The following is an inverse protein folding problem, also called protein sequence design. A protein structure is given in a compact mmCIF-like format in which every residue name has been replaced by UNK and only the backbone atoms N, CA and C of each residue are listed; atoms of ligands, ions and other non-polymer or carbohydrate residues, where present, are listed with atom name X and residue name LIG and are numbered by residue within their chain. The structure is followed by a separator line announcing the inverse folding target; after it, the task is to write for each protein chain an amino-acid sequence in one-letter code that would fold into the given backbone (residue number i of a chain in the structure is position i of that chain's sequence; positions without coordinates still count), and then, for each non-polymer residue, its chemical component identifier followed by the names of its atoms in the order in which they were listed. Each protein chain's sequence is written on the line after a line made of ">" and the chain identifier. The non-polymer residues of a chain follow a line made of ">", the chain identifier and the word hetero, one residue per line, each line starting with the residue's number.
data_IF_794716123691
#
_entry.id   IF_794716123691
#
_cell.length_a   1.000
_cell.length_b   1.000
_cell.length_c   1.000
_cell.angle_alpha   90.00
_cell.angle_beta   90.00
_cell.angle_gamma   90.00
#
_symmetry.space_group_name_H-M   'P 1'
#
loop_
_entity.id
_entity.type
_entity.pdbx_description
1 polymer ?
#
# COMPACT_ATOMS: atom_id res chain seq x y z
N UNK A 1 20.49 -51.36 12.87
CA UNK A 1 20.23 -51.02 14.50
C UNK A 1 19.65 -50.18 14.36
N UNK A 2 17.98 -50.79 15.01
CA UNK A 2 16.79 -49.95 14.64
C UNK A 2 16.81 -49.73 16.68
N UNK A 3 16.33 -48.40 16.58
CA UNK A 3 15.75 -47.83 17.79
C UNK A 3 14.66 -47.30 17.85
N UNK A 4 13.35 -47.84 17.86
CA UNK A 4 11.85 -47.27 18.08
C UNK A 4 11.72 -46.60 19.09
N UNK A 5 11.36 -45.68 19.31
CA UNK A 5 10.76 -44.40 20.69
C UNK A 5 9.40 -44.51 20.12
N UNK A 6 8.71 -44.97 21.16
CA UNK A 6 7.26 -44.87 21.32
C UNK A 6 6.83 -43.53 22.37
N UNK A 7 6.04 -42.83 21.99
CA UNK A 7 5.68 -41.70 23.32
C UNK A 7 4.32 -42.40 23.60
N UNK A 8 4.01 -41.99 24.73
CA UNK A 8 2.25 -42.27 25.63
C UNK A 8 1.24 -41.07 25.05
N UNK A 9 0.07 -42.01 24.98
CA UNK A 9 -0.69 -40.77 24.85
C UNK A 9 -1.34 -40.27 26.41
N UNK A 10 -1.53 -39.01 26.60
CA UNK A 10 -2.19 -38.81 27.69
C UNK A 10 -3.50 -38.40 27.29
N UNK A 11 -4.61 -39.31 27.76
CA UNK A 11 -6.02 -38.43 28.03
C UNK A 11 -5.95 -37.95 29.24
N UNK A 12 -6.54 -36.36 28.81
CA UNK A 12 -6.96 -35.84 29.82
C UNK A 12 -8.85 -35.69 29.51
N UNK A 13 -9.27 -36.08 31.16
CA UNK A 13 -10.87 -36.41 31.25
C UNK A 13 -11.52 -35.02 31.17
N UNK A 14 -13.06 -34.80 30.37
CA UNK A 14 -13.42 -32.96 30.95
C UNK A 14 -14.20 -33.39 32.01
N UNK A 15 -14.36 -32.56 32.89
CA UNK A 15 -15.31 -31.89 34.06
C UNK A 15 -15.83 -31.01 33.94
N UNK A 16 -17.18 -30.70 33.57
CA UNK A 16 -18.56 -30.45 33.49
C UNK A 16 -18.91 -29.86 34.51
N UNK A 17 -18.92 -28.98 35.35
CA UNK A 17 -19.47 -27.71 35.92
C UNK A 17 -20.36 -26.34 35.66
N UNK A 18 -21.33 -27.13 35.24
CA UNK A 18 -22.88 -25.83 35.65
C UNK A 18 -22.60 -24.79 36.56
N UNK A 19 -22.73 -23.29 36.88
CA UNK A 19 -23.13 -22.72 37.68
C UNK A 19 -24.32 -22.15 37.01
N UNK A 20 -25.30 -21.62 36.76
CA UNK A 20 -26.28 -20.63 36.49
C UNK A 20 -26.43 -19.83 37.71
N UNK A 21 -26.51 -18.34 37.91
CA UNK A 21 -26.28 -17.42 38.21
C UNK A 21 -27.44 -16.61 37.96
N UNK A 22 -28.86 -16.24 38.30
CA UNK A 22 -29.66 -15.30 37.41
C UNK A 22 -29.15 -14.27 38.34
N UNK A 23 -28.62 -13.01 37.88
CA UNK A 23 -28.52 -11.58 38.65
C UNK A 23 -29.36 -10.35 37.89
N UNK A 24 -30.52 -10.09 38.35
CA UNK A 24 -31.06 -9.12 37.63
C UNK A 24 -30.23 -7.85 38.68
N UNK A 25 -29.79 -6.89 37.85
CA UNK A 25 -29.16 -5.83 38.35
C UNK A 25 -29.76 -4.87 37.19
N UNK A 26 -30.58 -4.01 37.38
CA UNK A 26 -30.94 -2.65 36.97
C UNK A 26 -29.67 -1.85 36.40
N UNK A 27 -29.75 -1.78 34.83
CA UNK A 27 -28.98 -0.91 34.00
C UNK A 27 -29.43 0.24 34.15
N UNK A 28 -28.38 1.52 35.01
CA UNK A 28 -28.49 2.87 34.95
C UNK A 28 -28.52 3.06 33.29
N UNK A 29 -29.36 3.72 32.95
CA UNK A 29 -29.67 4.16 31.79
C UNK A 29 -28.66 5.20 31.08
N UNK A 30 -28.06 5.13 30.44
CA UNK A 30 -26.73 6.26 29.85
C UNK A 30 -27.12 6.63 28.85
N UNK A 31 -27.81 8.14 28.87
CA UNK A 31 -28.15 8.81 27.86
C UNK A 31 -27.21 8.39 26.31
N UNK A 32 -27.65 7.87 25.12
CA UNK A 32 -26.48 7.46 23.76
C UNK A 32 -25.93 8.78 23.92
N UNK A 33 -24.63 8.77 24.05
CA UNK A 33 -23.68 9.80 24.08
C UNK A 33 -23.47 10.07 22.57
N UNK A 34 -24.13 11.30 22.27
CA UNK A 34 -23.88 11.67 20.79
C UNK A 34 -22.53 11.52 20.20
N UNK A 35 -22.56 10.49 19.49
CA UNK A 35 -20.96 10.76 18.89
C UNK A 35 -20.64 12.01 17.96
N UNK A 36 -20.53 12.97 18.63
CA UNK A 36 -20.35 13.95 17.39
C UNK A 36 -19.24 13.43 16.39
N UNK A 37 -19.61 12.92 15.01
CA UNK A 37 -18.55 12.06 14.24
C UNK A 37 -17.75 13.36 13.77
N UNK A 38 -16.05 13.05 14.10
CA UNK A 38 -15.03 13.85 13.62
C UNK A 38 -15.28 13.93 12.69
N UNK A 39 -15.23 15.37 11.96
CA UNK A 39 -15.03 16.26 10.64
C UNK A 39 -14.50 14.94 9.44
N UNK A 40 -15.05 14.44 8.94
CA UNK A 40 -14.43 14.04 7.52
C UNK A 40 -13.33 14.73 6.90
N UNK A 41 -12.06 14.69 6.88
CA UNK A 41 -10.82 15.53 6.51
C UNK A 41 -11.12 15.13 5.04
N UNK A 42 -11.52 15.77 4.31
CA UNK A 42 -11.54 15.41 2.70
C UNK A 42 -10.29 15.30 2.04
N UNK A 43 -10.28 13.57 1.91
CA UNK A 43 -8.63 13.35 1.30
C UNK A 43 -8.73 13.11 0.37
N UNK A 44 -8.09 12.34 -1.02
CA UNK A 44 -8.02 12.65 -2.25
C UNK A 44 -9.24 12.13 -2.84
N UNK A 45 -9.33 13.09 -3.87
CA UNK A 45 -10.55 12.94 -5.12
C UNK A 45 -10.04 11.58 -6.24
N UNK A 46 -11.04 10.30 -6.10
CA UNK A 46 -11.10 9.31 -6.52
C UNK A 46 -11.47 9.33 -7.98
N UNK A 47 -9.75 8.51 -8.24
CA UNK A 47 -10.53 8.67 -9.64
C UNK A 47 -9.64 6.91 -10.39
N UNK A 48 -9.69 6.47 -11.10
CA UNK A 48 -9.25 5.12 -12.07
C UNK A 48 -7.60 5.25 -11.98
N UNK A 49 -6.79 4.60 -11.51
CA UNK A 49 -5.32 4.67 -11.08
C UNK A 49 -4.77 5.90 -10.72
N UNK A 50 -5.71 6.40 -9.51
CA UNK A 50 -5.16 8.09 -9.27
C UNK A 50 -4.98 8.94 -10.43
N UNK A 51 -6.05 9.00 -11.57
CA UNK A 51 -6.24 9.32 -12.92
C UNK A 51 -5.28 9.59 -13.71
N UNK A 52 -4.09 8.63 -13.89
CA UNK A 52 -3.11 8.42 -14.90
C UNK A 52 -3.58 7.70 -15.58
N UNK A 53 -3.07 8.13 -17.01
CA UNK A 53 -3.42 6.97 -18.07
C UNK A 53 -2.35 5.98 -18.28
N UNK A 54 -2.55 5.04 -19.37
CA UNK A 54 -1.56 4.16 -19.81
C UNK A 54 -0.43 4.66 -20.84
N UNK A 55 -1.17 6.10 -21.32
CA UNK A 55 0.08 6.77 -21.80
C UNK A 55 0.89 7.63 -21.73
N UNK A 56 0.38 8.44 -19.74
CA UNK A 56 1.01 8.69 -18.87
C UNK A 56 2.48 8.18 -18.31
N UNK A 57 1.75 6.72 -18.28
CA UNK A 57 3.15 5.62 -18.03
C UNK A 57 4.07 5.78 -18.67
N UNK A 58 3.70 5.48 -20.13
CA UNK A 58 4.63 5.20 -21.27
C UNK A 58 5.35 6.05 -21.30
N UNK A 59 5.15 7.34 -21.09
CA UNK A 59 5.13 8.81 -21.67
C UNK A 59 6.42 8.84 -20.11
N UNK A 60 6.13 8.79 -18.90
CA UNK A 60 7.05 8.80 -17.82
C UNK A 60 8.24 8.33 -18.17
N UNK A 61 8.23 6.74 -18.78
CA UNK A 61 9.44 6.16 -18.79
C UNK A 61 10.23 6.12 -20.24
N UNK A 62 9.49 6.35 -20.75
CA UNK A 62 10.11 6.85 -22.74
C UNK A 62 10.16 6.05 -23.10
N UNK A 63 8.99 5.28 -23.81
CA UNK A 63 8.83 5.19 -24.62
C UNK A 63 8.68 3.38 -24.79
N UNK A 64 8.62 2.75 -23.66
CA UNK A 64 8.41 1.29 -22.77
C UNK A 64 6.57 0.72 -23.70
N UNK A 65 6.40 -0.42 -23.96
CA UNK A 65 5.59 -1.01 -23.78
C UNK A 65 4.72 -1.23 -22.07
N UNK A 66 3.98 -0.81 -21.75
CA UNK A 66 2.76 -1.48 -20.64
C UNK A 66 1.87 -2.61 -20.70
N UNK A 67 1.41 -3.36 -20.42
CA UNK A 67 0.10 -3.85 -20.62
C UNK A 67 -0.42 -3.65 -18.67
N UNK A 68 -1.65 -2.60 -18.79
CA UNK A 68 -2.12 -2.59 -17.21
C UNK A 68 -3.07 -4.09 -16.93
N UNK A 69 -2.09 -4.53 -16.19
CA UNK A 69 -2.55 -6.17 -15.48
C UNK A 69 -3.61 -5.88 -14.59
N UNK A 70 -3.40 -4.80 -13.69
CA UNK A 70 -4.67 -4.70 -12.21
C UNK A 70 -5.28 -3.24 -12.67
N UNK A 71 -6.38 -3.67 -12.48
CA UNK A 71 -7.54 -2.20 -12.80
C UNK A 71 -8.37 -2.51 -11.69
N UNK A 72 -8.38 -1.60 -10.66
CA UNK A 72 -9.16 -1.13 -9.59
C UNK A 72 -9.65 0.05 -8.83
N UNK A 73 -10.22 0.16 -8.48
CA UNK A 73 -10.70 1.35 -7.07
C UNK A 73 -9.50 1.73 -6.41
N UNK A 74 -9.02 0.42 -5.38
CA UNK A 74 -7.78 0.40 -5.20
C UNK A 74 -6.88 1.31 -5.54
N UNK A 75 -6.21 0.98 -7.09
CA UNK A 75 -5.02 1.16 -7.37
C UNK A 75 -5.15 -0.15 -8.64
N UNK A 76 -3.40 0.75 -9.51
CA UNK A 76 -3.41 0.00 -10.55
C UNK A 76 -1.69 -0.61 -10.52
N UNK A 77 -1.76 -1.93 -11.71
CA UNK A 77 -0.54 -2.20 -12.10
C UNK A 77 -0.24 -2.33 -13.25
N UNK A 78 1.03 -1.78 -14.05
CA UNK A 78 1.31 -1.89 -15.12
C UNK A 78 2.74 -3.02 -15.35
N UNK A 79 2.78 -4.01 -16.33
CA UNK A 79 3.36 -4.40 -16.31
C UNK A 79 4.52 -4.43 -17.56
N UNK A 80 5.49 -4.15 -17.92
CA UNK A 80 6.56 -4.25 -19.27
C UNK A 80 6.28 -5.52 -19.65
N UNK A 81 5.74 -4.85 -21.24
CA UNK A 81 5.85 -6.02 -22.26
C UNK A 81 7.33 -6.69 -22.59
N UNK A 82 7.87 -7.22 -21.90
CA UNK A 82 9.31 -7.98 -21.89
C UNK A 82 9.37 -8.23 -23.74
N UNK A 83 8.41 -8.72 -24.79
CA UNK A 83 8.87 -9.02 -25.56
C UNK A 83 9.24 -7.83 -26.56
N UNK A 84 8.24 -6.65 -26.58
CA UNK A 84 7.86 -5.60 -26.91
C UNK A 84 9.00 -4.05 -25.93
N UNK A 85 9.49 -4.26 -25.50
CA UNK A 85 10.07 -3.06 -23.99
C UNK A 85 11.58 -2.90 -24.58
N UNK A 86 11.71 -2.01 -24.73
CA UNK A 86 13.18 -1.33 -25.06
C UNK A 86 14.14 -1.75 -23.99
N UNK A 87 13.56 -2.04 -22.84
CA UNK A 87 14.67 -2.50 -21.44
C UNK A 87 14.96 -3.78 -20.97
N UNK A 88 13.66 -4.53 -21.41
CA UNK A 88 13.85 -5.92 -21.31
C UNK A 88 14.03 -6.70 -19.91
N UNK A 89 13.37 -6.23 -19.61
CA UNK A 89 13.85 -6.31 -17.53
C UNK A 89 12.77 -6.73 -16.75
N UNK A 90 11.26 -6.37 -17.00
CA UNK A 90 10.56 -7.03 -16.10
C UNK A 90 10.36 -5.72 -15.06
N UNK A 91 10.20 -4.26 -15.97
CA UNK A 91 9.99 -3.38 -15.11
C UNK A 91 8.32 -3.74 -14.42
N UNK A 92 7.79 -3.20 -13.22
CA UNK A 92 6.22 -3.07 -12.92
C UNK A 92 6.43 -1.52 -12.53
N UNK A 93 5.32 -0.92 -12.57
CA UNK A 93 4.67 0.23 -12.26
C UNK A 93 3.37 0.08 -11.34
N UNK A 94 3.15 0.48 -10.43
CA UNK A 94 1.93 0.67 -9.50
C UNK A 94 1.63 1.71 -9.22
N UNK A 95 0.16 2.10 -8.38
CA UNK A 95 -0.43 3.38 -8.10
C UNK A 95 -1.59 2.58 -7.28
N UNK A 96 -1.39 2.81 -5.71
CA UNK A 96 -2.19 1.91 -4.62
C UNK A 96 -2.62 3.32 -3.72
N UNK A 97 -3.85 3.56 -3.60
CA UNK A 97 -4.91 4.45 -2.89
C UNK A 97 -5.14 3.50 -1.49
N UNK A 98 -4.38 3.59 0.04
CA UNK A 98 -4.74 3.01 0.99
C UNK A 98 -5.70 4.47 2.34
N UNK A 99 -6.72 4.12 1.43
CA UNK A 99 -7.94 4.80 2.30
C UNK A 99 -7.97 4.49 3.62
N UNK A 100 -7.91 5.64 4.45
CA UNK A 100 -7.77 5.61 5.85
C UNK A 100 -6.44 5.05 6.66
N UNK A 101 -5.14 5.12 5.75
CA UNK A 101 -3.99 4.46 6.23
C UNK A 101 -3.09 6.02 6.76
N UNK A 102 -2.44 5.70 7.73
CA UNK A 102 -1.53 6.89 8.12
C UNK A 102 0.31 6.58 7.60
N UNK A 103 0.88 8.07 7.47
CA UNK A 103 2.23 7.72 6.99
C UNK A 103 3.18 7.27 7.92
N UNK A 104 3.05 7.11 8.97
CA UNK A 104 3.80 6.30 10.29
C UNK A 104 3.95 5.28 9.45
N UNK A 105 2.46 4.14 9.45
CA UNK A 105 2.91 2.93 9.47
C UNK A 105 3.61 2.76 7.97
N UNK A 106 3.09 3.38 6.65
CA UNK A 106 4.13 3.04 5.63
C UNK A 106 5.69 3.49 5.74
N UNK A 107 5.78 4.61 6.88
CA UNK A 107 7.41 4.62 7.01
C UNK A 107 8.29 3.30 7.59
N UNK A 108 7.33 2.88 8.29
CA UNK A 108 7.47 1.51 9.16
C UNK A 108 8.13 0.49 8.48
N UNK A 109 6.87 0.23 7.38
CA UNK A 109 7.03 -1.16 6.57
C UNK A 109 8.10 -0.77 5.54
N UNK A 110 8.16 -0.03 4.91
CA UNK A 110 9.42 0.58 3.77
C UNK A 110 10.97 0.43 4.84
N UNK A 111 10.87 1.37 5.93
CA UNK A 111 11.71 0.72 7.21
C UNK A 111 12.26 -0.49 7.21
N UNK A 112 11.08 -1.52 7.63
CA UNK A 112 11.82 -2.52 7.97
C UNK A 112 12.15 -3.47 6.24
N UNK A 113 11.62 -2.90 5.44
CA UNK A 113 12.33 -3.77 4.06
C UNK A 113 13.33 -3.08 3.89
N UNK A 114 14.43 -2.39 4.52
CA UNK A 114 15.56 -2.13 4.31
C UNK A 114 15.53 -0.51 3.29
N UNK A 115 14.94 0.08 2.75
CA UNK A 115 14.88 0.89 2.49
C UNK A 115 15.16 2.25 2.93
N UNK A 116 15.92 3.01 1.97
CA UNK A 116 16.33 4.39 2.66
C UNK A 116 15.26 5.39 2.25
N UNK A 117 15.01 5.95 3.04
CA UNK A 117 13.44 6.84 3.41
C UNK A 117 14.10 8.48 3.25
N UNK A 118 13.29 9.19 2.23
CA UNK A 118 13.71 10.61 2.04
C UNK A 118 12.40 11.59 2.19
N UNK A 119 12.29 12.69 3.00
CA UNK A 119 10.99 13.84 3.25
C UNK A 119 10.98 14.16 1.73
N UNK A 120 9.64 14.48 1.16
CA UNK A 120 8.90 15.16 0.31
C UNK A 120 7.77 15.88 0.21
N UNK A 121 7.44 17.05 -0.34
CA UNK A 121 5.80 17.47 -0.40
C UNK A 121 5.86 17.38 -1.99
N UNK A 122 4.84 17.26 -2.35
CA UNK A 122 3.45 17.65 -3.97
C UNK A 122 2.45 18.03 -3.88
N UNK A 123 2.40 19.30 -4.36
CA UNK A 123 1.53 20.05 -4.21
C UNK A 123 1.02 20.62 -2.80
N UNK A 124 2.00 20.72 -2.05
CA UNK A 124 1.61 21.28 -0.51
C UNK A 124 1.36 20.06 0.34
N UNK A 125 1.31 18.36 -0.08
CA UNK A 125 0.79 17.35 0.38
C UNK A 125 2.18 17.05 0.95
N UNK A 126 2.24 16.34 2.22
CA UNK A 126 3.60 15.57 2.63
C UNK A 126 3.43 14.29 1.82
N UNK A 127 4.77 14.06 2.35
CA UNK A 127 5.16 12.61 1.63
C UNK A 127 6.15 12.29 1.90
N UNK A 128 6.99 11.12 1.52
CA UNK A 128 8.18 10.48 1.50
C UNK A 128 8.58 9.94 0.44
N UNK A 129 9.84 9.71 0.18
CA UNK A 129 10.56 9.03 -1.01
C UNK A 129 11.10 7.88 -0.35
N UNK A 130 10.99 6.32 -0.97
CA UNK A 130 11.49 5.13 -0.20
C UNK A 130 12.02 4.47 -1.80
N UNK A 131 13.51 4.07 -1.74
CA UNK A 131 14.42 3.77 -2.69
C UNK A 131 15.09 2.67 -2.00
N UNK A 132 15.42 1.59 -2.82
CA UNK A 132 16.23 0.37 -2.74
C UNK A 132 17.34 0.36 -4.36
N UNK A 133 18.03 -0.56 -4.60
CA UNK A 133 18.87 -0.68 -5.96
C UNK A 133 17.60 -0.83 -6.80
N UNK A 134 16.79 -1.28 -6.74
CA UNK A 134 15.91 -1.85 -7.86
C UNK A 134 14.55 -1.25 -7.64
N UNK A 135 14.01 -0.68 -6.82
CA UNK A 135 12.49 0.16 -6.54
C UNK A 135 12.72 1.69 -5.95
N UNK A 136 12.16 2.19 -6.45
CA UNK A 136 11.14 3.58 -5.58
C UNK A 136 10.50 3.96 -5.92
N UNK A 137 9.74 4.17 -4.82
CA UNK A 137 8.36 4.51 -4.21
C UNK A 137 8.06 5.51 -3.44
N UNK A 138 7.42 6.28 -3.83
CA UNK A 138 6.40 7.36 -3.65
C UNK A 138 5.20 7.65 -3.11
N UNK A 139 5.22 8.14 -1.82
CA UNK A 139 4.38 8.14 -0.62
C UNK A 139 3.71 9.71 -0.50
N UNK A 140 2.16 9.77 -0.86
CA UNK A 140 1.62 10.98 -0.40
C UNK A 140 0.62 11.00 0.70
N UNK A 141 0.56 11.65 1.57
CA UNK A 141 -1.18 11.69 2.63
C UNK A 141 -1.42 13.17 2.32
N UNK A 142 -2.78 12.81 2.33
CA UNK A 142 -3.89 14.14 2.72
C UNK A 142 -5.47 13.45 3.21
N UNK A 143 -5.36 13.78 3.91
CA UNK A 143 -7.11 14.05 5.06
C UNK A 143 -6.91 12.15 5.34
N UNK A 144 -5.91 11.57 5.48
CA UNK A 144 -6.07 10.82 6.03
C UNK A 144 -6.12 9.27 5.12
N UNK A 145 -5.61 9.73 3.92
CA UNK A 145 -5.41 8.77 2.91
C UNK A 145 -3.58 8.69 2.43
N UNK A 146 -3.73 7.95 2.03
CA UNK A 146 -2.18 7.86 1.37
C UNK A 146 -2.22 7.02 0.01
N UNK A 147 -1.49 7.90 -1.17
CA UNK A 147 -1.21 7.33 -2.42
C UNK A 147 -0.24 7.30 -2.70
N UNK A 148 0.54 5.93 -3.28
CA UNK A 148 1.46 6.05 -3.64
C UNK A 148 1.54 5.26 -5.34
N UNK A 149 3.00 5.48 -5.51
CA UNK A 149 3.51 5.43 -6.43
C UNK A 149 5.19 4.58 -6.60
N UNK A 150 4.74 3.14 -7.46
CA UNK A 150 5.97 2.33 -7.32
C UNK A 150 6.63 2.30 -8.26
N UNK A 151 7.79 2.07 -8.47
CA UNK A 151 8.67 1.27 -10.05
C UNK A 151 9.52 0.35 -9.18
N UNK A 152 9.27 -0.82 -9.55
CA UNK A 152 10.42 -2.16 -9.59
C UNK A 152 10.74 -2.51 -11.09
N UNK A 153 12.44 -2.62 -10.72
CA UNK A 153 12.81 -3.75 -11.83
C UNK A 153 13.90 -4.47 -11.66
N UNK A 154 14.15 -5.60 -12.29
CA UNK A 154 14.86 -6.32 -12.17
C UNK A 154 16.06 -5.92 -12.76
N UNK A 155 16.44 -5.17 -13.68
CA UNK A 155 17.75 -4.96 -13.61
C UNK A 155 17.77 -3.10 -14.05
N UNK A 156 18.18 -2.74 -12.74
CA UNK A 156 17.90 -1.45 -12.49
C UNK A 156 19.36 -0.15 -13.54
N UNK A 157 20.62 -1.10 -13.78
CA UNK A 157 21.40 -0.32 -14.82
C UNK A 157 20.90 0.08 -16.22
N UNK A 158 19.56 -0.14 -16.38
CA UNK A 158 19.13 0.10 -17.92
C UNK A 158 18.43 1.27 -17.64
N UNK A 159 18.05 1.46 -16.29
CA UNK A 159 16.94 2.86 -16.22
C UNK A 159 17.58 4.31 -15.84
N UNK A 160 17.80 5.40 -16.22
CA UNK A 160 18.37 6.28 -15.82
C UNK A 160 18.06 6.62 -14.05
N UNK A 161 17.23 7.00 -13.86
CA UNK A 161 16.11 7.30 -12.68
C UNK A 161 15.15 6.79 -12.46
N UNK A 162 14.90 5.60 -11.39
CA UNK A 162 13.73 5.24 -11.39
C UNK A 162 12.85 6.18 -11.20
N UNK A 163 13.45 6.95 -9.69
CA UNK A 163 12.82 7.70 -8.29
C UNK A 163 12.22 9.18 -9.28
N UNK A 164 12.93 9.71 -10.24
CA UNK A 164 12.59 10.61 -11.12
C UNK A 164 11.59 9.84 -12.01
N UNK A 165 11.24 8.93 -12.37
CA UNK A 165 10.33 8.68 -13.53
C UNK A 165 8.61 8.51 -12.19
N UNK A 166 9.18 8.58 -11.19
CA UNK A 166 8.12 7.64 -10.58
C UNK A 166 7.72 9.25 -9.70
N UNK A 167 8.47 9.71 -9.42
CA UNK A 167 8.22 11.46 -8.43
C UNK A 167 7.27 12.20 -9.46
N UNK A 168 7.73 12.01 -11.01
CA UNK A 168 6.88 12.91 -12.04
C UNK A 168 5.37 11.86 -12.09
N UNK A 169 5.33 10.75 -11.98
CA UNK A 169 3.94 9.58 -12.18
C UNK A 169 3.00 10.36 -11.17
N UNK A 170 3.88 10.34 -9.72
CA UNK A 170 3.26 10.89 -8.07
C UNK A 170 2.47 12.53 -8.41
N UNK A 171 3.65 13.29 -9.18
CA UNK A 171 3.18 14.70 -9.75
C UNK A 171 1.97 15.09 -10.54
N UNK A 172 1.75 13.95 -11.04
CA UNK A 172 0.91 14.12 -12.50
C UNK A 172 -0.58 13.63 -11.45
N UNK A 173 -0.47 12.60 -10.80
CA UNK A 173 -1.73 11.82 -10.26
C UNK A 173 -1.98 12.97 -9.11
N UNK A 174 -0.96 13.72 -8.18
CA UNK A 174 -1.69 14.72 -7.32
C UNK A 174 -2.43 16.13 -8.20
N UNK A 175 -1.98 16.38 -9.20
CA UNK A 175 -2.55 17.35 -10.23
C UNK A 175 -4.04 17.23 -10.52
N UNK A 176 -4.45 16.10 -10.40
CA UNK A 176 -5.22 15.43 -10.87
C UNK A 176 -6.66 14.94 -9.51
N UNK A 177 -6.18 14.24 -8.92
CA UNK A 177 -6.56 13.62 -7.87
C UNK A 177 -6.78 14.85 -6.34
N UNK A 178 -6.09 16.43 -6.67
CA UNK A 178 -6.89 17.33 -5.11
C UNK A 178 -7.82 17.88 -5.80
#
# INVERSE_FOLDING_TARGET
>A
MTMSRRRPLTACTALLAGAALAGCGGTPEHPPATATAAPVSSGFASGDCNNVTDADVAKAVGSATFTKVVDSDAGCFWQENTMLGSFGAGMGISTWWYRGSDMDTERTLEQQAGRTLTELSIDGNKGFKARDANACSIYVSKGGDVITWSIQTMNPATLPDLCGITEQLARLSQERVN
#
